data_IF_757503240891
#
_entry.id   IF_757503240891
#
_cell.length_a   1.000
_cell.length_b   1.000
_cell.length_c   1.000
_cell.angle_alpha   90.00
_cell.angle_beta   90.00
_cell.angle_gamma   90.00
#
_symmetry.space_group_name_H-M   'P 1'
#
loop_
_entity.id
_entity.type
_entity.pdbx_description
1 polymer ?
#
# COMPACT_ATOMS: atom_id res chain seq x y z
N UNK A 1 22.90 3.44 -9.84
CA UNK A 1 21.61 3.46 -10.00
C UNK A 1 20.63 3.49 -10.84
N UNK A 2 20.11 3.22 -11.54
CA UNK A 2 19.31 3.14 -12.58
C UNK A 2 18.55 4.92 -12.80
N UNK A 3 19.35 5.89 -13.62
CA UNK A 3 18.38 6.69 -14.08
C UNK A 3 16.99 6.94 -13.94
N UNK A 4 16.48 7.54 -13.50
CA UNK A 4 14.74 7.70 -13.21
C UNK A 4 14.66 8.51 -14.84
N UNK A 5 15.15 8.97 -15.69
CA UNK A 5 14.91 9.47 -16.92
C UNK A 5 14.66 8.30 -18.02
N UNK A 6 13.75 8.07 -18.72
CA UNK A 6 13.00 7.43 -19.57
C UNK A 6 12.32 5.90 -18.92
N UNK A 7 12.00 6.13 -18.05
CA UNK A 7 11.09 5.02 -17.18
C UNK A 7 9.40 5.41 -17.74
N UNK A 8 8.64 4.28 -17.40
CA UNK A 8 7.25 4.29 -17.75
C UNK A 8 7.04 4.58 -16.34
N UNK A 9 5.59 5.27 -16.32
CA UNK A 9 4.82 5.81 -15.60
C UNK A 9 4.72 4.48 -13.77
N UNK A 10 4.66 3.44 -14.47
CA UNK A 10 4.55 2.40 -13.16
C UNK A 10 5.99 2.08 -12.71
N UNK A 11 6.78 2.11 -13.45
CA UNK A 11 8.55 2.11 -13.30
C UNK A 11 9.12 3.30 -12.51
N UNK A 12 8.76 3.97 -12.87
CA UNK A 12 8.54 5.59 -11.98
C UNK A 12 8.11 5.09 -10.97
N UNK A 13 6.92 4.74 -10.59
CA UNK A 13 6.44 4.87 -9.48
C UNK A 13 7.15 3.92 -8.63
N UNK A 14 7.39 2.78 -8.99
CA UNK A 14 8.21 1.85 -8.07
C UNK A 14 9.98 1.95 -7.43
N UNK A 15 10.11 3.05 -8.84
CA UNK A 15 11.67 3.74 -8.71
C UNK A 15 11.61 4.62 -7.08
N UNK A 16 10.48 5.26 -7.44
CA UNK A 16 10.41 6.07 -6.16
C UNK A 16 9.71 6.00 -4.54
N UNK A 17 9.34 4.89 -4.88
CA UNK A 17 8.58 3.86 -3.80
C UNK A 17 10.26 3.20 -3.01
N UNK A 18 10.25 2.44 -3.82
CA UNK A 18 11.78 2.03 -3.38
C UNK A 18 12.98 3.03 -2.75
N UNK A 19 13.11 4.11 -3.62
CA UNK A 19 13.87 5.28 -2.88
C UNK A 19 13.21 5.73 -1.65
N UNK A 20 11.95 6.12 -0.91
CA UNK A 20 11.73 6.30 -0.01
C UNK A 20 11.60 4.80 1.00
N UNK A 21 11.54 3.53 0.55
CA UNK A 21 12.08 2.39 1.33
C UNK A 21 13.60 2.29 1.69
N UNK A 22 14.63 2.85 1.14
CA UNK A 22 16.13 3.30 0.96
C UNK A 22 16.08 3.63 1.66
N UNK A 23 15.58 4.80 1.96
CA UNK A 23 15.53 6.00 3.16
C UNK A 23 15.17 6.19 4.53
N UNK A 24 14.26 4.93 4.73
CA UNK A 24 13.56 4.93 5.77
C UNK A 24 14.46 3.38 6.62
N UNK A 25 15.29 2.73 5.45
CA UNK A 25 15.92 1.83 5.92
C UNK A 25 17.56 2.49 6.67
N UNK A 26 18.06 3.44 5.88
CA UNK A 26 19.01 4.19 6.43
C UNK A 26 18.76 5.13 7.50
N UNK A 27 17.80 5.36 8.04
CA UNK A 27 17.37 5.77 9.15
C UNK A 27 16.69 4.91 10.26
N UNK A 28 17.20 3.38 10.41
CA UNK A 28 16.74 2.10 10.98
C UNK A 28 15.30 2.60 11.28
N UNK A 29 14.53 2.88 10.11
CA UNK A 29 13.16 2.86 10.63
C UNK A 29 12.48 1.44 9.86
N UNK A 30 11.14 0.38 10.30
CA UNK A 30 10.94 -0.54 9.57
C UNK A 30 10.24 -0.02 8.58
N UNK A 31 10.67 -0.62 7.22
CA UNK A 31 10.26 -1.16 5.96
C UNK A 31 9.32 -0.99 5.22
N UNK A 32 8.57 -2.54 6.17
CA UNK A 32 7.47 -3.19 5.52
C UNK A 32 6.65 -3.36 7.00
N UNK A 33 5.48 -3.61 7.22
CA UNK A 33 4.73 -4.39 8.14
C UNK A 33 4.88 -5.22 8.88
N UNK A 34 5.61 -6.02 8.28
CA UNK A 34 5.66 -7.57 8.49
C UNK A 34 7.46 -7.14 9.64
N UNK A 35 8.14 -6.23 9.72
CA UNK A 35 9.36 -5.89 10.53
C UNK A 35 8.82 -5.47 12.06
N UNK A 36 7.50 -5.30 11.81
CA UNK A 36 6.92 -4.92 13.44
C UNK A 36 6.28 -5.40 14.36
N UNK A 37 6.68 -5.72 15.75
CA UNK A 37 6.91 -7.07 16.66
C UNK A 37 5.46 -6.83 16.65
N UNK A 38 4.52 -7.91 16.50
CA UNK A 38 3.17 -8.21 16.75
C UNK A 38 2.30 -8.20 15.55
N UNK A 39 3.02 -7.41 14.28
CA UNK A 39 1.90 -7.43 13.46
C UNK A 39 1.91 -9.14 12.51
N UNK A 40 0.51 -9.34 12.22
CA UNK A 40 -0.29 -10.62 11.22
C UNK A 40 -1.35 -10.58 10.50
N UNK A 41 -1.13 -11.17 9.75
CA UNK A 41 -2.45 -11.24 8.53
C UNK A 41 -3.64 -10.46 9.30
N UNK A 42 -3.98 -11.23 10.33
CA UNK A 42 -5.34 -10.95 10.61
C UNK A 42 -5.16 -9.28 10.99
N UNK A 43 -4.29 -8.58 11.16
CA UNK A 43 -4.76 -7.64 11.27
C UNK A 43 -5.14 -6.62 9.90
N UNK A 44 -4.70 -6.87 8.64
CA UNK A 44 -5.02 -6.45 7.06
C UNK A 44 -6.22 -7.07 7.32
N UNK A 45 -6.49 -8.76 7.30
CA UNK A 45 -8.37 -8.75 7.76
C UNK A 45 -9.22 -7.91 8.49
N UNK A 46 -8.77 -7.42 9.52
CA UNK A 46 -9.35 -6.31 10.39
C UNK A 46 -9.89 -5.23 9.72
N UNK A 47 -8.25 -4.60 9.14
CA UNK A 47 -8.21 -3.02 8.38
C UNK A 47 -9.35 -3.05 6.61
N UNK A 48 -9.29 -4.41 6.80
CA UNK A 48 -10.32 -4.87 5.11
C UNK A 48 -12.05 -4.93 5.62
N UNK A 49 -12.28 -5.40 6.59
CA UNK A 49 -13.72 -5.41 7.55
C UNK A 49 -13.99 -4.22 7.77
N UNK A 50 -13.01 -3.20 8.35
CA UNK A 50 -13.58 -1.99 9.08
C UNK A 50 -13.72 -0.96 7.54
N UNK A 51 -12.67 -1.12 6.70
CA UNK A 51 -12.91 -0.59 5.52
C UNK A 51 -14.18 -0.50 5.04
N UNK A 52 -14.65 -1.39 5.17
CA UNK A 52 -16.34 -2.37 4.45
C UNK A 52 -17.46 -2.06 5.20
N UNK A 53 -16.87 -0.98 6.55
CA UNK A 53 -17.79 -0.32 7.68
C UNK A 53 -18.67 1.05 6.77
N UNK A 54 -20.01 0.62 6.94
CA UNK A 54 -20.84 1.70 6.62
C UNK A 54 -20.48 3.41 7.23
N UNK A 55 -20.18 3.46 8.38
CA UNK A 55 -19.46 4.80 8.89
C UNK A 55 -18.15 5.46 7.81
N UNK A 56 -17.72 4.64 7.50
CA UNK A 56 -16.66 5.03 7.01
C UNK A 56 -16.72 5.44 5.67
N UNK A 57 -17.86 5.05 4.52
CA UNK A 57 -18.47 5.30 3.52
C UNK A 57 -17.90 6.87 2.56
N UNK A 58 -18.20 8.12 3.58
CA UNK A 58 -17.99 9.32 3.50
C UNK A 58 -16.68 9.44 3.51
N UNK A 59 -15.69 9.16 4.34
CA UNK A 59 -14.15 9.01 4.20
C UNK A 59 -13.25 8.39 2.86
N UNK A 60 -14.17 7.34 2.39
CA UNK A 60 -13.73 6.52 1.21
C UNK A 60 -13.86 7.08 0.03
N UNK A 61 -15.18 7.86 -0.07
CA UNK A 61 -15.20 8.60 -1.12
C UNK A 61 -14.58 9.91 -1.93
N UNK A 62 -13.89 10.66 -0.42
CA UNK A 62 -13.12 11.66 -0.29
C UNK A 62 -11.49 11.56 -0.26
N UNK A 63 -10.80 10.52 -0.46
CA UNK A 63 -9.87 10.00 -0.54
C UNK A 63 -9.30 10.34 -2.04
N UNK A 64 -8.47 10.67 -2.03
CA UNK A 64 -7.49 11.31 -3.45
C UNK A 64 -7.55 10.05 -4.85
N UNK A 65 -7.97 9.02 -4.35
CA UNK A 65 -8.07 7.75 -5.50
C UNK A 65 -10.11 7.18 -4.70
N UNK A 66 -11.28 7.88 -5.22
CA UNK A 66 -12.53 7.65 -4.36
C UNK A 66 -13.34 5.90 -4.35
N UNK A 67 -12.69 5.33 -3.35
CA UNK A 67 -12.89 3.70 -3.39
C UNK A 67 -14.50 3.85 -2.47
N UNK A 68 -15.37 2.63 -2.94
CA UNK A 68 -16.36 2.01 -2.65
C UNK A 68 -16.04 0.76 -1.76
N UNK A 69 -17.16 0.30 -1.59
CA UNK A 69 -16.77 -0.60 -0.52
C UNK A 69 -16.70 -2.14 -1.52
N UNK A 70 -17.40 -2.39 -2.12
CA UNK A 70 -17.33 -3.16 -3.56
C UNK A 70 -15.71 -3.10 -4.11
N UNK A 71 -15.07 -1.64 -4.09
CA UNK A 71 -13.47 -2.40 -4.06
C UNK A 71 -12.43 -2.05 -3.58
N UNK A 72 -12.55 -2.56 -2.16
CA UNK A 72 -12.22 -2.78 -1.11
C UNK A 72 -10.93 -4.14 -1.39
N UNK A 73 -12.09 -4.82 -1.56
CA UNK A 73 -11.04 -6.29 -1.15
C UNK A 73 -10.01 -6.53 -2.86
N UNK A 74 -10.47 -5.53 -4.00
CA UNK A 74 -9.89 -5.90 -5.20
C UNK A 74 -8.50 -4.70 -5.15
N UNK A 75 -9.31 -3.64 -4.55
CA UNK A 75 -8.21 -2.41 -4.86
C UNK A 75 -6.85 -1.76 -3.09
N UNK A 76 -7.87 -2.41 -2.42
CA UNK A 76 -6.81 -2.60 -1.34
C UNK A 76 -6.61 -3.49 -0.50
N UNK A 77 -6.84 -4.54 -0.57
CA UNK A 77 -6.40 -5.79 -0.27
C UNK A 77 -5.02 -6.19 -0.67
N UNK A 78 -4.34 -5.88 -2.37
CA UNK A 78 -3.51 -5.68 -2.53
C UNK A 78 -2.29 -4.82 -1.97
N UNK A 79 -2.67 -3.55 -1.89
CA UNK A 79 -2.09 -2.16 -1.11
C UNK A 79 -1.68 -2.53 -0.12
N UNK A 80 -2.07 -3.33 1.30
CA UNK A 80 -2.21 -3.95 2.22
C UNK A 80 -1.13 -5.06 2.78
N UNK A 81 -1.23 -6.03 1.47
CA UNK A 81 -0.67 -6.94 1.07
C UNK A 81 1.25 -6.17 0.76
N UNK A 82 1.15 -5.43 -0.05
CA UNK A 82 2.27 -4.80 -0.92
C UNK A 82 3.19 -4.05 0.67
N UNK A 83 2.44 -3.35 1.73
CA UNK A 83 3.39 -2.84 2.44
C UNK A 83 3.47 -3.93 3.35
N UNK A 84 2.60 -5.25 3.91
CA UNK A 84 3.30 -6.22 4.50
C UNK A 84 4.16 -6.77 4.05
N UNK A 85 4.28 -6.92 2.88
CA UNK A 85 5.74 -7.77 2.01
C UNK A 85 6.83 -7.12 1.58
N UNK A 86 6.27 -5.61 1.21
CA UNK A 86 7.35 -5.02 0.24
C UNK A 86 7.59 -5.03 -0.98
N UNK A 87 6.23 -5.95 -1.96
CA UNK A 87 6.11 -6.72 -3.00
C UNK A 87 4.59 -5.68 -3.39
N UNK A 88 5.46 -5.23 -4.64
CA UNK A 88 4.36 -3.79 -5.35
C UNK A 88 3.61 -4.69 -6.85
N UNK A 89 4.26 -5.95 -7.33
CA UNK A 89 3.64 -6.94 -7.98
C UNK A 89 2.31 -6.68 -8.02
N UNK A 90 1.65 -7.03 -6.68
CA UNK A 90 0.20 -7.24 -6.76
C UNK A 90 -0.56 -6.02 -7.03
N UNK A 91 -0.51 -4.70 -6.74
CA UNK A 91 -1.34 -3.75 -6.58
C UNK A 91 -1.91 -3.54 -8.29
N UNK A 92 -3.15 -2.99 -8.06
CA UNK A 92 -3.65 -2.75 -9.47
C UNK A 92 -3.70 -1.66 -9.02
N UNK A 93 -4.12 -0.78 -10.26
CA UNK A 93 -4.55 0.51 -10.77
C UNK A 93 -6.24 0.43 -11.26
N UNK A 94 -6.88 1.59 -10.44
CA UNK A 94 -7.98 1.66 -10.26
C UNK A 94 -8.20 2.79 -12.12
#
# INVERSE_FOLDING_TARGET
EKPLKGLGPVELAIAVAKGMMNLAQRVDFPTTLKEIIGFSEDHIQRALEAAKNPQLEMKLKNMPVPLNRDMIDEYMGPVLKAAATGDFSSIKNV
#
